data_IF_066111459444
#
_entry.id   IF_066111459444
#
_cell.length_a   1.000
_cell.length_b   1.000
_cell.length_c   1.000
_cell.angle_alpha   90.00
_cell.angle_beta   90.00
_cell.angle_gamma   90.00
#
_symmetry.space_group_name_H-M   'P 1'
#
loop_
_entity.id
_entity.type
_entity.pdbx_description
1 polymer ?
#
# COMPACT_ATOMS: atom_id res chain seq x y z
N UNK A 1 21.94 -17.12 -1.46
CA UNK A 1 21.81 -17.00 -1.71
C UNK A 1 20.81 -16.50 -1.36
N UNK A 2 20.36 -16.13 -0.13
CA UNK A 2 19.32 -15.35 0.52
C UNK A 2 19.57 -13.71 0.14
N UNK A 3 20.59 -13.52 0.25
CA UNK A 3 20.36 -12.31 0.03
C UNK A 3 20.21 -11.80 -1.25
N UNK A 4 19.36 -12.63 -2.28
CA UNK A 4 18.76 -12.11 -3.57
C UNK A 4 17.73 -11.13 -3.36
N UNK A 5 16.93 -11.55 -2.21
CA UNK A 5 16.10 -10.48 -2.00
C UNK A 5 16.02 -9.45 -1.23
N UNK A 6 16.99 -9.31 -0.54
CA UNK A 6 17.47 -8.65 0.27
C UNK A 6 17.34 -6.97 -0.40
N UNK A 7 17.13 -6.13 -1.42
CA UNK A 7 17.34 -5.18 -2.35
C UNK A 7 15.45 -5.23 -2.97
N UNK A 8 14.52 -6.29 -2.50
CA UNK A 8 13.83 -6.45 -3.42
C UNK A 8 12.68 -6.31 -2.64
N UNK A 9 11.39 -5.81 -2.96
CA UNK A 9 10.21 -5.67 -2.45
C UNK A 9 9.61 -7.02 -1.67
N UNK A 10 8.79 -6.65 -1.01
CA UNK A 10 8.18 -8.07 -0.29
C UNK A 10 6.88 -8.36 -1.22
N UNK A 11 7.17 -9.99 -0.76
CA UNK A 11 5.78 -10.17 -1.84
C UNK A 11 4.61 -9.81 -1.55
N UNK A 12 3.40 -9.71 -2.70
CA UNK A 12 2.25 -9.06 -2.11
C UNK A 12 1.90 -10.53 -1.46
N UNK A 13 0.42 -9.88 -0.88
CA UNK A 13 -0.31 -10.77 0.34
C UNK A 13 -1.73 -11.52 -0.94
N UNK A 14 -1.55 -12.68 -0.59
CA UNK A 14 -2.89 -13.44 -1.48
C UNK A 14 -3.62 -13.96 -0.62
N UNK A 15 -3.56 -13.88 0.44
CA UNK A 15 -4.34 -14.90 1.62
C UNK A 15 -5.54 -15.03 1.42
N UNK A 16 -6.62 -14.77 2.57
CA UNK A 16 -7.95 -14.61 2.22
C UNK A 16 -8.64 -13.45 1.86
N UNK A 17 -9.87 -13.53 1.26
CA UNK A 17 -10.02 -12.35 0.41
C UNK A 17 -10.99 -11.28 1.89
N UNK A 18 -10.85 -9.87 1.66
CA UNK A 18 -11.65 -9.10 3.05
C UNK A 18 -12.16 -8.15 1.88
N UNK A 19 -13.75 -7.72 1.96
CA UNK A 19 -13.71 -6.57 1.21
C UNK A 19 -13.85 -5.37 2.67
N UNK A 20 -13.50 -4.15 1.57
CA UNK A 20 -12.68 -2.92 2.83
C UNK A 20 -13.95 -1.70 2.20
N UNK A 21 -14.07 -2.22 1.70
CA UNK A 21 -15.08 -0.80 0.85
C UNK A 21 -15.84 -0.69 -0.28
N UNK A 22 -15.98 0.43 -0.89
CA UNK A 22 -16.96 0.55 -2.25
C UNK A 22 -15.83 1.70 -3.26
N UNK A 23 -15.53 1.07 -4.14
CA UNK A 23 -14.81 2.11 -5.33
C UNK A 23 -15.17 3.78 -5.02
N UNK A 24 -16.10 3.85 -4.88
CA UNK A 24 -16.45 5.40 -4.59
C UNK A 24 -15.97 6.16 -3.35
N UNK A 25 -15.61 5.16 -2.18
CA UNK A 25 -15.25 5.69 -1.28
C UNK A 25 -13.79 6.35 -1.29
N UNK A 26 -12.91 5.50 -2.11
CA UNK A 26 -11.62 6.37 -2.27
C UNK A 26 -11.79 6.91 -3.71
N UNK A 27 -11.84 8.56 -3.93
CA UNK A 27 -11.66 9.39 -4.93
C UNK A 27 -10.15 8.85 -5.43
N UNK A 28 -10.49 9.43 -7.12
CA UNK A 28 -8.77 9.19 -7.81
C UNK A 28 -7.92 9.88 -7.35
N UNK A 29 -6.95 10.17 -6.93
CA UNK A 29 -5.40 10.61 -6.57
C UNK A 29 -5.50 10.60 -4.93
N UNK A 30 -5.95 9.70 -4.14
CA UNK A 30 -6.26 9.91 -2.22
C UNK A 30 -6.10 8.52 -1.99
N UNK A 31 -5.73 8.42 -0.86
CA UNK A 31 -5.41 7.21 -0.26
C UNK A 31 -6.41 7.20 0.83
N UNK A 32 -7.04 5.92 1.45
CA UNK A 32 -7.47 5.68 2.57
C UNK A 32 -6.57 5.04 3.42
N UNK A 33 -7.21 4.41 5.13
CA UNK A 33 -6.76 3.61 6.21
C UNK A 33 -7.71 2.65 5.94
N UNK A 34 -7.36 1.62 6.31
CA UNK A 34 -7.97 0.01 6.75
C UNK A 34 -7.45 -0.15 7.34
N UNK A 35 -8.18 -0.31 8.41
CA UNK A 35 -7.59 -1.44 9.67
C UNK A 35 -8.05 -2.99 9.65
N UNK A 36 -7.15 -3.34 10.10
CA UNK A 36 -7.57 -4.62 9.69
C UNK A 36 -7.58 -5.36 11.02
N UNK A 37 -8.48 -6.70 11.04
CA UNK A 37 -9.18 -7.27 12.66
C UNK A 37 -7.29 -7.80 13.76
N UNK A 38 -6.09 -7.81 13.29
CA UNK A 38 -4.82 -8.14 13.78
C UNK A 38 -4.61 -6.75 14.31
N UNK A 39 -5.10 -5.59 13.96
CA UNK A 39 -4.57 -4.48 14.32
C UNK A 39 -3.52 -3.47 13.50
N UNK A 40 -3.20 -4.22 12.29
CA UNK A 40 -2.65 -3.84 11.50
C UNK A 40 -3.34 -2.83 10.55
N UNK A 41 -2.85 -2.17 9.91
CA UNK A 41 -3.14 -0.95 8.68
C UNK A 41 -2.84 -1.00 7.46
N UNK A 42 -3.72 -0.94 6.38
CA UNK A 42 -2.98 -0.92 5.04
C UNK A 42 -3.31 0.62 4.27
N UNK A 43 -2.64 1.05 3.75
CA UNK A 43 -3.05 2.48 3.08
C UNK A 43 -3.70 2.10 1.50
N UNK A 44 -4.73 2.28 1.46
CA UNK A 44 -5.42 1.75 -0.28
C UNK A 44 -5.68 2.97 -0.90
N UNK A 45 -4.74 2.84 -1.97
CA UNK A 45 -5.17 4.31 -2.92
C UNK A 45 -6.17 3.66 -3.88
N UNK A 46 -6.30 4.82 -4.48
CA UNK A 46 -6.82 4.87 -6.14
C UNK A 46 -5.90 5.76 -6.83
N UNK A 47 -5.35 5.21 -7.85
CA UNK A 47 -4.68 5.95 -8.85
C UNK A 47 -5.02 5.68 -10.23
N UNK A 48 -5.82 6.88 -10.87
CA UNK A 48 -7.19 6.94 -11.65
C UNK A 48 -7.60 5.68 -12.28
N UNK A 49 -8.20 5.74 -10.91
CA UNK A 49 -9.11 4.22 -11.11
C UNK A 49 -8.83 2.85 -10.94
N UNK A 50 -7.24 2.61 -11.02
CA UNK A 50 -6.65 1.19 -10.15
C UNK A 50 -6.27 1.37 -8.32
N UNK A 51 -6.68 0.42 -7.57
CA UNK A 51 -6.60 0.58 -6.29
C UNK A 51 -5.57 -0.04 -6.31
N UNK A 52 -4.65 0.54 -5.33
CA UNK A 52 -3.57 -0.47 -4.62
C UNK A 52 -3.62 -0.19 -3.32
N UNK A 53 -2.93 -1.47 -2.65
CA UNK A 53 -2.93 -1.46 -1.18
C UNK A 53 -1.09 -1.80 -0.56
N UNK A 54 -0.83 -1.23 0.21
CA UNK A 54 0.10 -1.32 0.68
C UNK A 54 0.28 -0.71 2.31
N UNK A 55 1.20 -1.24 3.27
CA UNK A 55 1.18 -1.10 4.45
C UNK A 55 0.84 0.06 4.91
N UNK A 56 0.37 0.67 5.77
CA UNK A 56 0.36 2.28 6.06
C UNK A 56 1.41 2.62 7.46
N UNK A 57 2.42 2.36 6.99
CA UNK A 57 3.35 2.36 7.46
C UNK A 57 4.95 2.66 6.55
N UNK A 58 5.30 3.72 6.79
CA UNK A 58 6.58 3.92 6.77
C UNK A 58 7.86 3.87 7.98
N UNK A 59 8.60 2.43 6.97
CA UNK A 59 9.42 1.76 8.26
C UNK A 59 10.46 3.34 8.77
N UNK A 60 10.78 4.13 8.15
CA UNK A 60 11.62 5.24 8.73
C UNK A 60 11.33 5.98 10.01
N UNK A 61 9.96 5.78 10.14
CA UNK A 61 9.41 6.33 11.38
C UNK A 61 7.82 6.21 11.63
N UNK A 62 7.28 4.98 11.14
CA UNK A 62 5.70 4.60 11.65
C UNK A 62 4.83 5.33 10.88
N UNK A 63 5.06 6.49 10.03
CA UNK A 63 4.31 7.42 9.92
C UNK A 63 3.03 7.12 9.26
N UNK A 64 1.72 7.08 8.47
CA UNK A 64 1.41 6.50 8.13
C UNK A 64 1.14 7.15 6.63
N UNK A 65 1.09 6.18 5.76
CA UNK A 65 1.09 6.30 4.12
C UNK A 65 -0.44 6.91 3.66
N UNK A 66 -1.37 6.65 4.28
CA UNK A 66 -2.44 6.53 3.60
C UNK A 66 -2.92 8.02 3.51
N UNK A 67 -2.53 9.09 4.23
CA UNK A 67 -2.50 10.41 4.08
C UNK A 67 -1.70 11.40 2.93
N UNK A 68 -0.53 10.59 3.31
CA UNK A 68 0.60 10.98 2.46
C UNK A 68 0.89 11.25 0.93
N UNK A 69 1.47 12.41 0.62
CA UNK A 69 1.41 12.62 -0.68
C UNK A 69 1.20 11.67 -1.89
N UNK A 70 0.81 11.36 -2.88
CA UNK A 70 0.41 10.48 -4.14
C UNK A 70 0.96 10.85 -5.05
N UNK A 71 1.71 10.85 -6.13
CA UNK A 71 2.71 11.47 -7.63
C UNK A 71 2.22 10.05 -8.03
N UNK A 72 1.13 9.75 -9.19
CA UNK A 72 0.85 8.51 -9.93
C UNK A 72 0.87 7.00 -8.80
N UNK A 73 1.91 6.49 -9.26
CA UNK A 73 1.70 5.13 -8.60
C UNK A 73 2.82 5.41 -7.17
N UNK A 74 3.75 6.90 -7.20
CA UNK A 74 4.73 6.80 -6.14
C UNK A 74 3.80 7.73 -4.83
N UNK A 75 3.99 7.12 -3.76
CA UNK A 75 3.62 7.90 -2.41
C UNK A 75 4.58 8.42 -1.73
N UNK A 76 4.99 9.49 -1.28
CA UNK A 76 5.99 10.24 -0.58
C UNK A 76 5.09 10.12 1.07
N UNK A 77 6.32 9.84 1.49
CA UNK A 77 6.31 9.63 3.16
C UNK A 77 5.95 11.74 3.72
N UNK A 78 5.06 11.89 4.05
CA UNK A 78 5.06 13.47 4.70
C UNK A 78 6.32 13.67 5.79
N UNK A 79 6.73 12.50 6.37
CA UNK A 79 7.62 12.83 7.32
C UNK A 79 9.06 13.18 6.91
N UNK A 80 9.36 12.62 6.12
CA UNK A 80 10.81 12.69 5.77
C UNK A 80 11.15 12.28 4.06
N UNK A 81 10.29 12.35 3.22
CA UNK A 81 10.25 12.20 1.91
C UNK A 81 10.67 10.65 1.30
N UNK A 82 10.46 9.69 2.21
CA UNK A 82 10.63 8.48 1.89
C UNK A 82 9.69 7.92 1.14
N UNK A 83 9.84 7.36 -0.71
CA UNK A 83 8.78 7.20 -1.67
C UNK A 83 9.24 5.68 -1.66
N UNK A 84 7.76 5.32 -2.11
CA UNK A 84 7.62 3.54 -2.36
C UNK A 84 6.71 4.29 -3.28
N UNK A 85 6.44 2.73 -4.05
CA UNK A 85 5.73 2.76 -5.65
C UNK A 85 4.44 1.97 -4.62
N UNK A 86 3.14 2.27 -4.65
CA UNK A 86 2.02 1.26 -4.10
C UNK A 86 1.69 0.15 -4.59
N UNK A 87 2.23 0.29 -5.78
CA UNK A 87 1.43 -1.16 -6.54
C UNK A 87 2.49 -2.59 -5.98
N UNK A 88 3.67 -2.08 -5.22
CA UNK A 88 4.27 -3.36 -4.72
C UNK A 88 5.18 -3.21 -3.87
N UNK A 89 5.24 -1.77 -3.21
CA UNK A 89 5.44 -1.70 -1.38
C UNK A 89 7.47 -1.17 -1.91
N UNK A 90 7.60 -1.58 -3.23
CA UNK A 90 8.96 -0.60 -3.14
C UNK A 90 9.61 0.37 -2.83
N UNK A 91 10.17 0.46 -1.94
CA UNK A 91 11.38 1.67 -1.87
C UNK A 91 12.10 2.38 -2.66
N UNK A 92 11.99 3.42 -2.71
CA UNK A 92 12.66 4.27 -3.84
C UNK A 92 14.13 5.11 -3.60
N UNK A 93 13.97 5.27 -2.24
CA UNK A 93 14.71 6.39 -1.28
C UNK A 93 15.90 5.61 -1.02
N UNK A 94 15.95 4.18 -0.24
CA UNK A 94 16.57 3.53 0.48
C UNK A 94 16.65 2.04 0.34
N UNK A 95 17.66 1.28 0.35
CA UNK A 95 17.63 0.11 0.26
C UNK A 95 16.95 -0.63 1.58
N UNK A 96 16.07 -1.72 1.07
CA UNK A 96 16.07 -2.68 2.11
C UNK A 96 14.80 -1.75 2.84
N UNK A 97 14.09 -0.97 2.63
CA UNK A 97 12.86 -0.18 3.63
C UNK A 97 11.76 -0.33 2.60
N UNK A 98 11.49 -1.81 1.69
CA UNK A 98 10.37 -1.82 0.81
C UNK A 98 9.39 -2.45 2.03
N UNK A 99 8.35 -2.03 1.71
CA UNK A 99 6.99 -2.69 2.53
C UNK A 99 6.22 -3.70 2.06
N UNK A 100 4.91 -4.25 2.76
CA UNK A 100 4.44 -5.03 2.18
C UNK A 100 3.12 -4.00 1.20
N UNK A 101 3.10 -5.23 0.25
CA UNK A 101 1.68 -4.46 -0.79
C UNK A 101 0.82 -6.18 -0.36
N UNK A 102 -0.69 -5.87 -0.96
CA UNK A 102 -1.57 -6.63 -0.49
C UNK A 102 -2.05 -6.65 -2.13
N UNK A 103 -2.60 -7.48 -2.96
CA UNK A 103 -3.56 -8.04 -3.77
C UNK A 103 -4.82 -7.40 -3.68
N UNK A 104 -5.22 -6.57 -4.82
CA UNK A 104 -6.25 -5.95 -4.72
C UNK A 104 -6.94 -6.13 -5.95
N UNK A 105 -8.47 -6.45 -5.48
CA UNK A 105 -9.57 -6.83 -6.18
C UNK A 105 -11.10 -6.49 -6.38
N UNK A 106 -11.53 -6.02 -7.38
CA UNK A 106 -12.47 -5.43 -7.69
C UNK A 106 -13.52 -6.33 -8.11
N UNK A 107 -14.64 -6.02 -7.17
CA UNK A 107 -15.70 -7.47 -7.49
C UNK A 107 -16.70 -6.31 -7.39
N UNK A 108 -17.91 -6.07 -8.09
CA UNK A 108 -19.04 -5.72 -8.09
C UNK A 108 -19.07 -4.60 -7.36
N UNK A 109 -18.43 -3.70 -7.92
CA UNK A 109 -18.56 -2.22 -7.53
C UNK A 109 -17.61 -1.96 -5.78
N UNK A 110 -17.08 -3.31 -5.30
CA UNK A 110 -16.46 -3.51 -3.66
C UNK A 110 -14.90 -3.76 -3.81
N UNK A 111 -14.34 -2.92 -3.20
CA UNK A 111 -12.78 -3.03 -3.07
C UNK A 111 -12.88 -4.05 -1.97
N UNK A 112 -11.87 -5.33 -2.72
CA UNK A 112 -10.96 -6.81 -1.58
C UNK A 112 -10.08 -6.62 -1.52
N UNK A 113 -9.31 -6.90 -0.75
CA UNK A 113 -7.80 -6.88 -0.73
C UNK A 113 -7.66 -8.48 -0.18
N UNK A 114 -6.34 -9.04 -0.32
CA UNK A 114 -6.20 -10.43 0.30
C UNK A 114 -5.18 -10.58 1.35
N UNK A 115 -5.60 -10.84 1.91
CA UNK A 115 -4.27 -10.93 3.50
C UNK A 115 -4.51 -12.22 4.11
#
# INVERSE_FOLDING_TARGET
MAKLYENKRKPKREGKKITVGKVGDVPAGRGATVKLKDGSEVALFNVNGEFHAVENFCPHKAYPLADSRLYGNTVECDSHGWRFDVRNGECFTKKNCSIESYQVVIEDGMIKILV
#
